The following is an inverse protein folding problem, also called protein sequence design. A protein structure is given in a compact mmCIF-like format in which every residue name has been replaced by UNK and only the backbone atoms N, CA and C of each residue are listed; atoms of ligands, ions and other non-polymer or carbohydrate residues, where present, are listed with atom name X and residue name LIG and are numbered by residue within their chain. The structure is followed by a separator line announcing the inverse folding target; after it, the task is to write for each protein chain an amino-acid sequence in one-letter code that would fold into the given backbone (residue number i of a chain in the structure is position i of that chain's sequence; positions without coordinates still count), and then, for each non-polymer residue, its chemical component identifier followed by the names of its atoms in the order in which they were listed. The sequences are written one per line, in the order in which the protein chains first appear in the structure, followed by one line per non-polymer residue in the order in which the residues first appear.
data_IF_257825512111
#
_entry.id   IF_257825512111
#
_cell.length_a   1.000
_cell.length_b   1.000
_cell.length_c   1.000
_cell.angle_alpha   90.00
_cell.angle_beta   90.00
_cell.angle_gamma   90.00
#
_symmetry.space_group_name_H-M   'P 1'
#
loop_
_entity.id
_entity.type
_entity.pdbx_description
1 polymer ?
#
# COMPACT_ATOMS: atom_id res chain seq x y z
N UNK A 1 15.35 7.67 -12.34
CA UNK A 1 16.06 7.71 -11.55
C UNK A 1 15.28 8.82 -10.46
N UNK A 2 14.85 8.82 -9.31
CA UNK A 2 14.53 9.67 -8.29
C UNK A 2 15.37 10.98 -7.96
N UNK A 3 15.08 11.96 -8.34
CA UNK A 3 16.01 13.21 -7.94
C UNK A 3 15.71 13.52 -6.28
N UNK A 4 16.60 13.55 -5.69
CA UNK A 4 16.36 14.10 -3.98
C UNK A 4 16.85 15.19 -4.34
N UNK A 5 16.03 16.43 -4.36
CA UNK A 5 16.06 18.24 -4.20
C UNK A 5 16.17 18.50 -2.82
N UNK A 6 17.79 18.01 -2.01
CA UNK A 6 17.54 18.96 -0.34
C UNK A 6 18.06 20.31 -1.16
N UNK A 7 17.35 21.82 -0.49
CA UNK A 7 17.58 22.98 -0.78
C UNK A 7 18.29 23.54 0.61
N UNK A 8 19.61 22.89 0.25
CA UNK A 8 20.20 23.60 0.85
C UNK A 8 21.72 24.28 0.37
N UNK A 9 21.66 24.88 -0.30
CA UNK A 9 22.78 25.89 -0.92
C UNK A 9 22.58 27.59 -0.17
N UNK A 10 24.23 27.64 0.98
CA UNK A 10 23.97 28.98 0.94
C UNK A 10 25.33 29.31 -0.01
N UNK A 11 24.49 30.24 -1.39
CA UNK A 11 25.06 30.53 -2.44
C UNK A 11 24.23 31.32 -3.66
N UNK A 12 24.29 32.73 -3.68
CA UNK A 12 24.56 33.68 -5.15
C UNK A 12 23.28 33.47 -6.09
N UNK A 13 21.92 33.76 -5.58
CA UNK A 13 20.93 34.76 -5.91
C UNK A 13 19.94 35.33 -4.84
N UNK A 14 20.36 35.39 -3.50
CA UNK A 14 19.18 35.44 -2.42
C UNK A 14 17.92 36.36 -2.23
N UNK A 15 17.33 36.13 -3.49
CA UNK A 15 15.95 37.56 -3.21
C UNK A 15 14.62 36.62 -3.28
N UNK A 16 14.54 35.42 -3.73
CA UNK A 16 14.01 34.23 -3.22
C UNK A 16 14.47 32.75 -3.36
N UNK A 17 14.79 32.24 -2.28
CA UNK A 17 15.35 30.75 -2.83
C UNK A 17 14.66 29.79 -3.28
N UNK A 18 12.87 30.14 -3.07
CA UNK A 18 11.97 29.09 -3.33
C UNK A 18 11.72 29.25 -5.10
N UNK A 19 11.54 30.88 -5.32
CA UNK A 19 11.75 31.11 -6.97
C UNK A 19 12.88 30.45 -7.64
N UNK A 20 14.02 30.16 -7.61
CA UNK A 20 15.23 29.46 -7.81
C UNK A 20 14.10 28.47 -8.22
N UNK A 21 14.01 27.69 -6.83
CA UNK A 21 13.35 25.84 -7.14
C UNK A 21 12.31 25.96 -7.92
N UNK A 22 11.26 26.84 -7.76
CA UNK A 22 10.15 27.21 -9.17
C UNK A 22 10.46 26.56 -10.92
N UNK A 23 11.76 28.08 -11.00
CA UNK A 23 12.35 27.68 -12.08
C UNK A 23 12.86 26.71 -12.37
N UNK A 24 13.68 26.13 -11.84
CA UNK A 24 14.03 24.21 -11.76
C UNK A 24 13.22 23.48 -11.87
N UNK A 25 11.85 23.56 -11.24
CA UNK A 25 10.82 22.68 -11.66
C UNK A 25 10.08 23.03 -12.86
N UNK A 26 10.36 23.83 -13.21
CA UNK A 26 9.99 24.32 -14.65
C UNK A 26 10.89 24.08 -15.93
N UNK A 27 11.79 23.82 -15.48
CA UNK A 27 13.19 23.49 -16.69
C UNK A 27 13.03 22.02 -16.75
N UNK A 28 12.85 20.94 -15.62
CA UNK A 28 12.74 20.06 -15.65
C UNK A 28 11.36 19.52 -16.33
N UNK A 29 9.94 20.48 -16.28
CA UNK A 29 8.68 19.45 -16.68
C UNK A 29 8.72 19.38 -18.29
N UNK A 30 9.92 20.17 -19.28
CA UNK A 30 10.12 20.11 -20.62
C UNK A 30 11.00 19.19 -20.71
N UNK A 31 11.40 17.69 -19.71
CA UNK A 31 11.42 16.50 -20.22
C UNK A 31 10.46 15.52 -20.49
N UNK A 32 10.54 14.70 -21.42
CA UNK A 32 9.05 13.98 -21.62
C UNK A 32 9.75 12.37 -20.70
N UNK A 33 9.82 12.54 -19.37
CA UNK A 33 10.66 11.43 -18.33
C UNK A 33 9.64 11.12 -17.58
N UNK A 34 9.11 10.34 -16.96
CA UNK A 34 8.35 10.42 -15.50
C UNK A 34 8.87 10.91 -14.31
N UNK A 35 8.89 11.61 -13.82
CA UNK A 35 9.81 11.96 -12.70
C UNK A 35 8.64 12.46 -11.61
N UNK A 36 9.33 12.26 -10.43
CA UNK A 36 8.73 13.03 -8.87
C UNK A 36 10.11 13.44 -7.78
N UNK A 37 9.11 14.56 -7.16
CA UNK A 37 10.09 15.77 -6.91
C UNK A 37 8.87 15.77 -5.06
N UNK A 38 10.10 15.31 -3.92
CA UNK A 38 9.41 15.40 -2.66
C UNK A 38 10.41 15.62 -1.49
N UNK A 39 9.89 16.48 -0.57
CA UNK A 39 10.56 17.16 0.35
C UNK A 39 10.02 18.29 0.66
N UNK A 40 10.57 19.59 1.83
CA UNK A 40 10.01 20.80 2.68
C UNK A 40 9.84 21.65 1.45
N UNK A 41 8.94 22.35 1.23
CA UNK A 41 8.97 23.23 0.22
C UNK A 41 8.89 24.55 0.94
N UNK A 42 8.69 24.99 2.47
CA UNK A 42 8.54 25.78 3.19
C UNK A 42 7.52 26.63 2.81
N UNK A 43 6.47 26.07 2.59
CA UNK A 43 5.12 26.47 1.75
C UNK A 43 3.39 25.90 2.30
N UNK A 44 2.87 26.34 2.31
CA UNK A 44 1.28 26.06 2.11
C UNK A 44 0.44 25.85 0.71
N UNK A 45 -0.08 25.05 0.42
CA UNK A 45 -1.02 25.36 -1.06
C UNK A 45 -2.54 25.95 -0.59
N UNK A 46 -2.80 25.59 0.73
CA UNK A 46 -4.14 26.17 0.82
C UNK A 46 -4.44 26.78 2.68
N UNK A 47 -4.99 27.54 2.54
CA UNK A 47 -5.21 27.84 4.57
C UNK A 47 -5.31 26.77 5.19
N UNK A 48 -6.38 26.22 4.96
CA UNK A 48 -6.58 24.75 6.06
C UNK A 48 -5.51 23.66 6.19
N UNK A 49 -4.13 23.98 5.46
CA UNK A 49 -2.94 23.34 6.21
C UNK A 49 -1.94 24.33 7.19
N UNK A 50 -2.16 25.04 7.59
CA UNK A 50 -1.99 26.24 9.08
C UNK A 50 -3.28 26.03 9.88
N UNK A 51 -2.67 25.94 11.42
CA UNK A 51 -3.24 25.68 12.24
C UNK A 51 -2.53 26.59 13.43
N UNK A 52 -3.06 27.32 14.49
CA UNK A 52 -2.38 27.68 15.57
C UNK A 52 -1.58 28.96 15.31
N UNK A 53 -1.19 29.77 13.80
CA UNK A 53 -0.94 30.64 13.82
C UNK A 53 -1.31 31.53 12.75
N UNK A 54 -1.39 32.89 12.33
CA UNK A 54 -1.67 33.47 10.86
C UNK A 54 -1.69 32.91 9.88
N UNK A 55 -2.53 32.88 9.07
CA UNK A 55 -2.28 32.56 8.06
C UNK A 55 -1.63 32.92 7.18
N UNK A 56 -0.73 32.50 5.90
CA UNK A 56 0.77 33.03 5.23
C UNK A 56 -0.09 33.73 4.19
N UNK A 57 0.96 34.95 3.93
CA UNK A 57 0.39 35.49 2.43
C UNK A 57 0.13 34.83 1.33
N UNK A 58 -0.89 35.20 0.86
CA UNK A 58 -1.36 34.78 -0.28
C UNK A 58 -0.60 34.41 -1.42
N UNK A 59 0.69 35.61 -1.53
CA UNK A 59 1.29 35.63 -2.89
C UNK A 59 2.35 34.46 -3.61
N UNK A 60 3.04 34.02 -1.68
CA UNK A 60 3.47 32.48 -1.73
C UNK A 60 2.89 31.42 -2.37
N UNK A 61 1.70 31.06 -1.72
CA UNK A 61 0.78 30.65 -1.99
C UNK A 61 0.35 30.32 -3.19
N UNK A 62 -0.08 31.41 -3.91
CA UNK A 62 -0.05 31.51 -5.68
C UNK A 62 1.59 31.03 -6.59
N UNK A 63 2.38 30.96 -5.80
CA UNK A 63 3.82 31.37 -6.51
C UNK A 63 3.74 29.44 -6.33
N UNK A 64 3.32 29.43 -5.32
CA UNK A 64 3.54 27.50 -5.54
C UNK A 64 2.92 26.70 -6.46
N UNK A 65 0.96 27.20 -6.17
CA UNK A 65 -0.17 26.77 -6.93
C UNK A 65 0.40 26.82 -8.49
N UNK A 66 0.67 28.16 -8.63
CA UNK A 66 0.66 28.28 -10.38
C UNK A 66 2.20 27.74 -11.23
N UNK A 67 3.56 27.53 -10.07
CA UNK A 67 4.23 26.61 -10.48
C UNK A 67 4.18 25.05 -10.43
N UNK A 68 2.91 24.55 -9.60
CA UNK A 68 2.05 23.22 -9.83
C UNK A 68 1.52 22.58 -10.99
N UNK A 69 0.85 24.14 -11.60
CA UNK A 69 0.48 24.29 -12.96
C UNK A 69 1.14 23.92 -13.77
N UNK A 70 2.13 25.08 -13.97
CA UNK A 70 2.88 24.86 -14.81
C UNK A 70 4.08 23.77 -15.43
N UNK A 71 3.85 22.91 -14.35
CA UNK A 71 4.88 21.78 -14.29
C UNK A 71 3.71 20.20 -14.77
N UNK A 72 2.84 20.91 -14.36
CA UNK A 72 1.52 19.87 -14.71
C UNK A 72 1.97 18.49 -13.43
N UNK A 73 2.63 19.28 -12.18
CA UNK A 73 2.98 18.66 -10.95
C UNK A 73 1.32 18.14 -9.92
N UNK A 74 1.49 17.23 -9.74
CA UNK A 74 -0.01 16.62 -8.83
C UNK A 74 0.79 16.33 -7.52
N UNK A 75 0.20 16.44 -6.54
CA UNK A 75 -0.10 16.43 -5.10
C UNK A 75 -0.24 15.09 -5.04
N UNK A 76 0.63 14.15 -4.44
CA UNK A 76 0.43 12.70 -3.72
C UNK A 76 -0.54 12.50 -3.02
N UNK A 77 -0.87 13.75 -2.37
CA UNK A 77 -2.02 13.39 -0.99
C UNK A 77 -0.72 12.86 -0.08
N UNK A 78 -1.64 12.45 1.00
CA UNK A 78 -0.97 10.92 2.23
C UNK A 78 -1.73 11.02 2.90
N UNK A 79 -1.37 9.81 3.90
CA UNK A 79 -2.02 9.09 5.35
C UNK A 79 -0.87 9.55 6.19
N UNK A 80 -2.11 9.52 6.95
CA UNK A 80 -2.03 10.11 8.89
C UNK A 80 -1.78 11.46 8.90
N UNK A 81 -1.02 12.38 9.74
CA UNK A 81 -0.92 13.45 10.56
C UNK A 81 -1.27 14.68 9.14
N UNK A 82 -2.50 15.52 9.60
CA UNK A 82 -2.28 16.33 8.21
C UNK A 82 -1.32 17.51 8.37
N UNK A 83 -0.47 17.91 9.50
CA UNK A 83 0.58 18.80 9.41
C UNK A 83 1.92 17.77 9.35
N UNK A 84 3.05 18.20 8.63
CA UNK A 84 4.54 17.91 7.98
C UNK A 84 5.29 18.58 9.31
N UNK A 85 5.00 19.60 9.70
CA UNK A 85 5.98 20.34 10.61
C UNK A 85 5.32 21.39 11.80
N UNK A 86 6.10 21.11 13.00
CA UNK A 86 5.56 22.12 13.94
C UNK A 86 6.39 22.87 15.17
N UNK A 87 6.57 23.92 14.89
CA UNK A 87 6.97 24.39 16.49
C UNK A 87 6.54 24.60 17.94
N UNK A 88 5.49 23.27 18.18
CA UNK A 88 4.61 23.01 19.35
C UNK A 88 3.44 23.90 19.27
N UNK A 89 3.53 24.93 18.85
CA UNK A 89 2.32 26.16 18.81
C UNK A 89 1.79 26.43 17.30
N UNK A 90 2.41 26.43 16.56
CA UNK A 90 1.77 26.00 14.76
C UNK A 90 2.43 25.03 13.80
N UNK A 91 0.87 24.48 13.57
CA UNK A 91 1.25 22.99 13.01
C UNK A 91 0.76 23.53 11.55
N UNK A 92 1.66 23.21 10.21
CA UNK A 92 2.14 23.23 9.05
C UNK A 92 1.81 22.20 7.62
N UNK A 93 1.39 22.11 7.05
CA UNK A 93 2.05 21.17 5.82
C UNK A 93 2.87 21.45 5.10
N UNK A 94 4.32 20.92 5.22
CA UNK A 94 5.45 21.99 4.21
C UNK A 94 5.91 21.15 3.18
N UNK A 95 6.01 19.75 4.30
CA UNK A 95 6.50 18.66 3.08
C UNK A 95 5.41 17.86 2.10
N UNK A 96 5.66 17.77 0.38
CA UNK A 96 5.08 17.53 -0.03
C UNK A 96 6.26 16.57 -1.07
N UNK A 97 5.54 15.43 -1.33
CA UNK A 97 5.62 14.36 -2.94
C UNK A 97 4.49 15.31 -3.83
N UNK A 98 5.18 15.70 -5.04
CA UNK A 98 4.80 15.68 -6.10
C UNK A 98 5.21 15.04 -7.38
N UNK A 99 3.91 14.12 -8.18
CA UNK A 99 4.54 13.81 -9.22
C UNK A 99 3.90 14.46 -10.36
N UNK A 100 4.88 13.54 -11.83
CA UNK A 100 4.39 13.99 -13.51
C UNK A 100 3.03 12.95 -13.64
N UNK A 101 2.55 13.69 -14.63
CA UNK A 101 1.49 12.83 -15.14
C UNK A 101 1.90 11.10 -15.88
N UNK A 102 3.62 11.74 -16.29
CA UNK A 102 3.73 10.40 -17.14
C UNK A 102 4.41 9.40 -15.74
N UNK A 103 4.59 9.68 -14.52
CA UNK A 103 4.81 9.32 -13.36
C UNK A 103 3.62 8.69 -13.11
N UNK A 104 2.12 8.81 -13.47
CA UNK A 104 0.76 7.84 -12.70
C UNK A 104 1.00 6.92 -13.63
N UNK A 105 0.95 6.81 -15.21
CA UNK A 105 0.71 6.05 -16.09
C UNK A 105 1.83 4.93 -15.98
N UNK A 106 2.95 4.90 -15.19
CA UNK A 106 3.82 3.85 -14.93
C UNK A 106 3.25 3.52 -13.52
N UNK A 107 3.15 4.14 -12.16
CA UNK A 107 3.04 3.70 -10.92
C UNK A 107 1.95 4.25 -11.40
N UNK A 108 0.64 3.54 -10.93
CA UNK A 108 -1.25 4.08 -10.89
C UNK A 108 -1.42 3.41 -9.20
N UNK A 109 -0.26 3.30 -8.28
CA UNK A 109 -0.65 3.32 -6.76
C UNK A 109 0.65 4.35 -6.55
N UNK A 110 0.60 5.25 -5.77
CA UNK A 110 1.69 6.38 -5.31
C UNK A 110 1.01 6.45 -3.96
N UNK A 111 1.69 6.26 -2.63
CA UNK A 111 0.96 6.60 -1.63
C UNK A 111 2.21 7.24 -0.66
N UNK A 112 1.80 8.25 -0.33
CA UNK A 112 2.44 8.83 1.05
C UNK A 112 2.48 9.00 2.64
N UNK A 113 3.06 7.91 3.41
CA UNK A 113 2.60 8.22 4.74
C UNK A 113 3.93 8.94 5.35
N UNK A 114 2.70 9.77 6.54
CA UNK A 114 3.41 10.43 7.08
C UNK A 114 4.05 9.84 8.04
N UNK A 115 5.07 9.48 8.90
CA UNK A 115 5.97 8.61 9.92
C UNK A 115 5.71 9.61 10.93
N UNK A 116 5.46 8.56 12.48
CA UNK A 116 5.64 9.50 13.36
C UNK A 116 6.86 10.19 14.12
N UNK A 117 6.61 11.36 13.69
CA UNK A 117 8.36 12.45 14.49
C UNK A 117 8.74 12.07 15.82
N UNK A 118 9.85 11.90 16.32
CA UNK A 118 10.53 11.44 17.87
C UNK A 118 10.85 12.93 17.92
N UNK A 119 12.51 13.26 17.61
CA UNK A 119 12.94 14.49 18.14
C UNK A 119 13.29 15.78 16.73
N UNK A 120 12.44 15.69 15.76
CA UNK A 120 12.30 16.38 14.96
C UNK A 120 11.21 16.79 15.11
N UNK A 121 10.92 18.63 14.62
CA UNK A 121 10.08 19.39 14.04
C UNK A 121 9.12 18.92 12.91
N UNK A 122 9.52 18.17 11.96
CA UNK A 122 9.17 17.47 10.87
C UNK A 122 8.79 15.62 11.01
N UNK A 123 7.59 15.60 10.28
CA UNK A 123 7.30 14.41 9.84
C UNK A 123 8.11 13.51 9.02
N UNK A 124 8.98 12.48 8.78
CA UNK A 124 9.17 11.88 7.80
C UNK A 124 8.08 11.49 7.03
N UNK A 125 8.68 11.60 5.75
CA UNK A 125 7.27 11.20 4.96
C UNK A 125 8.44 9.68 4.03
N UNK A 126 7.54 8.40 4.29
CA UNK A 126 7.33 7.59 3.51
C UNK A 126 6.59 7.39 2.08
N UNK A 127 7.51 7.36 1.03
CA UNK A 127 6.66 7.17 -0.43
C UNK A 127 6.72 5.65 -0.83
N UNK A 128 5.55 4.99 -1.25
CA UNK A 128 5.56 3.82 -1.82
C UNK A 128 4.52 3.72 -3.27
N UNK A 129 5.46 3.70 -4.29
CA UNK A 129 5.12 3.25 -5.47
C UNK A 129 5.20 2.27 -6.53
N UNK A 130 4.32 1.51 -6.79
CA UNK A 130 4.41 0.33 -7.31
C UNK A 130 3.19 0.84 -8.51
N UNK A 131 3.39 -0.48 -9.43
CA UNK A 131 2.93 -0.70 -11.03
C UNK A 131 2.33 -1.96 -10.10
N UNK A 132 0.71 -1.57 -10.02
CA UNK A 132 -0.21 -2.44 -10.15
C UNK A 132 0.14 -3.52 -11.15
N UNK A 133 0.11 -5.00 -10.45
CA UNK A 133 -0.08 -5.74 -11.20
C UNK A 133 -1.37 -5.88 -11.48
N UNK A 134 -1.80 -5.81 -12.44
CA UNK A 134 -3.38 -5.88 -13.45
C UNK A 134 -4.23 -7.19 -13.11
N UNK A 135 -3.62 -7.85 -12.27
CA UNK A 135 -3.98 -9.33 -12.01
C UNK A 135 -5.11 -8.97 -10.73
N UNK A 136 -6.28 -9.11 -11.00
CA UNK A 136 -7.36 -8.72 -10.51
C UNK A 136 -7.51 -10.47 -10.09
N UNK A 137 -8.02 -10.65 -9.52
CA UNK A 137 -7.87 -12.03 -8.55
C UNK A 137 -9.19 -12.77 -9.43
N UNK A 138 -8.90 -13.49 -10.59
CA UNK A 138 -9.22 -13.79 -11.73
C UNK A 138 -10.06 -15.16 -10.86
N UNK A 139 -11.72 -14.44 -10.68
CA UNK A 139 -12.74 -16.08 -10.39
C UNK A 139 -12.29 -16.98 -11.41
N UNK A 140 -12.55 -18.10 -10.89
CA UNK A 140 -12.45 -19.33 -11.71
C UNK A 140 -13.83 -19.43 -12.60
N UNK A 141 -14.24 -19.72 -13.62
CA UNK A 141 -15.12 -19.82 -14.44
C UNK A 141 -14.91 -21.30 -15.31
N UNK A 142 -15.88 -21.85 -14.83
CA UNK A 142 -15.79 -23.10 -15.54
C UNK A 142 -16.36 -22.61 -17.37
N UNK A 143 -15.11 -23.16 -17.98
CA UNK A 143 -14.99 -23.43 -19.46
C UNK A 143 -15.74 -23.89 -19.87
N UNK A 144 -16.73 -24.10 -21.05
CA UNK A 144 -17.51 -25.59 -21.97
C UNK A 144 -16.36 -25.91 -22.90
N UNK A 145 -15.09 -25.51 -23.34
CA UNK A 145 -14.23 -26.24 -24.05
C UNK A 145 -13.59 -27.80 -23.10
N UNK A 146 -13.47 -27.62 -21.39
CA UNK A 146 -13.10 -28.56 -21.01
C UNK A 146 -13.92 -30.09 -21.18
N UNK A 147 -15.19 -29.89 -21.16
CA UNK A 147 -16.28 -30.90 -21.56
C UNK A 147 -15.99 -31.45 -22.77
N UNK A 148 -15.17 -30.84 -23.80
CA UNK A 148 -14.77 -31.73 -24.94
C UNK A 148 -13.29 -31.96 -24.99
N UNK A 149 -12.45 -31.70 -24.11
CA UNK A 149 -11.09 -32.13 -23.67
C UNK A 149 -10.93 -33.70 -23.75
N UNK A 150 -9.96 -34.22 -24.37
CA UNK A 150 -10.24 -35.71 -23.95
C UNK A 150 -9.65 -35.96 -22.38
N UNK A 151 -8.95 -35.41 -21.55
CA UNK A 151 -8.46 -35.50 -20.29
C UNK A 151 -9.43 -35.18 -19.45
N UNK A 152 -10.59 -34.25 -19.18
CA UNK A 152 -11.38 -33.95 -18.53
C UNK A 152 -11.76 -34.49 -17.31
N UNK A 153 -12.83 -35.67 -18.05
CA UNK A 153 -13.39 -36.75 -17.18
C UNK A 153 -12.27 -37.75 -16.29
N UNK A 154 -11.04 -38.00 -17.08
CA UNK A 154 -9.96 -38.53 -15.65
C UNK A 154 -9.12 -37.55 -15.13
N UNK A 155 -9.33 -36.26 -15.45
CA UNK A 155 -9.02 -35.21 -14.30
C UNK A 155 -9.79 -34.71 -13.53
N UNK A 156 -11.01 -35.01 -13.56
CA UNK A 156 -12.19 -35.06 -12.77
C UNK A 156 -11.75 -36.30 -11.60
N UNK A 157 -12.09 -37.48 -11.80
CA UNK A 157 -11.99 -38.67 -11.41
C UNK A 157 -11.13 -38.91 -10.32
N UNK A 158 -9.56 -38.73 -10.88
CA UNK A 158 -8.74 -38.56 -10.20
C UNK A 158 -8.57 -37.20 -9.04
N UNK A 159 -8.77 -36.25 -9.26
CA UNK A 159 -9.00 -35.16 -8.03
C UNK A 159 -9.69 -35.51 -7.21
N UNK A 160 -11.45 -36.58 -7.34
CA UNK A 160 -12.37 -37.23 -6.50
C UNK A 160 -11.79 -37.93 -5.77
N UNK A 161 -10.85 -39.04 -6.58
CA UNK A 161 -11.03 -40.30 -5.55
C UNK A 161 -9.79 -40.39 -4.71
N UNK A 162 -9.02 -39.16 -4.74
CA UNK A 162 -8.03 -39.13 -3.61
C UNK A 162 -8.19 -38.49 -2.11
N UNK A 163 -8.05 -39.16 -1.53
CA UNK A 163 -8.69 -39.01 -0.10
C UNK A 163 -8.65 -37.62 0.75
N UNK A 164 -9.96 -37.93 1.33
CA UNK A 164 -10.12 -36.21 2.39
C UNK A 164 -10.97 -36.44 3.41
N UNK A 165 -9.92 -36.28 4.61
CA UNK A 165 -10.13 -36.02 6.38
C UNK A 165 -11.45 -35.08 6.23
N UNK A 166 -12.01 -35.37 7.01
CA UNK A 166 -13.25 -34.24 7.69
C UNK A 166 -14.59 -34.88 7.51
N UNK A 167 -15.44 -34.25 7.22
CA UNK A 167 -17.30 -34.47 6.90
C UNK A 167 -17.79 -34.12 6.20
N UNK A 168 -18.72 -34.76 5.72
CA UNK A 168 -20.24 -33.50 4.93
C UNK A 168 -19.36 -32.77 4.37
N UNK A 169 -19.92 -31.54 3.83
CA UNK A 169 -19.75 -30.15 3.44
C UNK A 169 -18.25 -30.15 2.90
N UNK A 170 -17.68 -30.30 4.36
CA UNK A 170 -16.12 -29.89 4.01
C UNK A 170 -15.62 -30.76 2.97
N UNK A 171 -15.77 -32.12 2.75
CA UNK A 171 -15.04 -32.79 1.74
C UNK A 171 -15.62 -32.22 0.78
N UNK A 172 -16.77 -32.33 0.42
CA UNK A 172 -17.28 -31.83 -0.89
C UNK A 172 -16.77 -30.27 -1.09
N UNK A 173 -16.32 -29.45 -0.35
CA UNK A 173 -15.70 -28.06 -0.88
C UNK A 173 -14.15 -28.51 -1.43
N UNK A 174 -13.55 -29.29 -0.23
CA UNK A 174 -12.44 -30.09 -0.97
C UNK A 174 -12.20 -30.14 -2.09
N UNK A 175 -13.41 -31.34 -2.76
CA UNK A 175 -12.94 -31.86 -4.29
C UNK A 175 -13.54 -30.96 -4.80
N UNK A 176 -14.19 -29.71 -4.85
CA UNK A 176 -14.48 -28.86 -6.05
C UNK A 176 -13.24 -27.84 -5.88
N UNK A 177 -12.92 -27.33 -4.82
CA UNK A 177 -11.15 -26.59 -4.78
C UNK A 177 -10.15 -27.26 -5.64
N UNK A 178 -10.30 -28.64 -4.92
CA UNK A 178 -8.98 -29.36 -5.90
C UNK A 178 -9.30 -29.51 -7.77
N UNK A 179 -10.35 -29.63 -8.01
CA UNK A 179 -11.12 -30.32 -9.30
C UNK A 179 -10.67 -28.53 -9.91
N UNK A 180 -10.87 -27.56 -9.42
CA UNK A 180 -11.20 -26.78 -9.61
C UNK A 180 -9.33 -25.96 -10.10
N UNK A 181 -8.76 -26.16 -9.11
CA UNK A 181 -7.04 -26.60 -9.09
C UNK A 181 -6.45 -27.31 -10.16
N UNK A 182 -6.86 -28.43 -10.57
CA UNK A 182 -6.62 -29.08 -11.39
C UNK A 182 -6.87 -28.74 -13.12
N UNK A 183 -7.73 -27.87 -13.35
CA UNK A 183 -8.75 -27.72 -14.35
C UNK A 183 -7.97 -26.35 -14.58
N UNK A 184 -7.77 -25.37 -13.96
CA UNK A 184 -6.84 -24.35 -13.84
C UNK A 184 -5.27 -24.49 -14.23
N UNK A 185 -4.37 -25.80 -13.94
CA UNK A 185 -3.11 -25.47 -13.97
C UNK A 185 -2.83 -26.40 -15.29
N UNK A 186 -3.86 -27.42 -15.55
CA UNK A 186 -3.86 -28.56 -16.42
C UNK A 186 -3.67 -28.22 -17.93
N UNK A 187 -4.68 -26.92 -18.33
CA UNK A 187 -4.73 -26.63 -19.90
C UNK A 187 -3.20 -25.84 -20.21
N UNK A 188 -2.15 -25.72 -19.39
CA UNK A 188 -0.93 -25.24 -19.51
C UNK A 188 0.18 -26.21 -19.56
N UNK A 189 0.20 -27.03 -19.08
CA UNK A 189 1.56 -28.03 -18.70
C UNK A 189 0.56 -29.48 -18.87
N UNK A 190 1.38 -30.37 -19.72
CA UNK A 190 0.87 -31.69 -19.55
C UNK A 190 1.29 -32.07 -17.93
N UNK A 191 0.49 -33.34 -17.67
CA UNK A 191 0.59 -34.03 -16.43
C UNK A 191 1.89 -34.43 -15.91
N UNK A 192 1.92 -33.87 -14.82
CA UNK A 192 2.91 -34.35 -13.97
C UNK A 192 3.42 -32.79 -12.72
N UNK A 193 2.37 -32.88 -11.51
CA UNK A 193 2.88 -32.78 -10.31
C UNK A 193 2.71 -33.78 -9.34
N UNK A 194 3.80 -33.70 -8.36
CA UNK A 194 3.78 -34.51 -7.13
C UNK A 194 2.82 -33.91 -5.65
N UNK A 195 3.04 -35.04 -4.84
CA UNK A 195 2.01 -34.64 -3.93
C UNK A 195 2.35 -33.54 -3.17
N UNK A 196 3.60 -32.62 -3.33
CA UNK A 196 3.54 -31.21 -2.56
C UNK A 196 3.46 -30.46 -2.36
N UNK A 197 2.57 -30.10 -3.26
CA UNK A 197 1.67 -28.56 -3.24
C UNK A 197 0.23 -28.71 -1.95
N UNK A 198 -0.07 -30.27 -1.74
CA UNK A 198 -1.64 -30.28 -1.43
C UNK A 198 -1.47 -30.29 0.48
N UNK A 199 -0.52 -30.30 1.27
CA UNK A 199 -0.61 -30.19 2.49
C UNK A 199 -0.22 -28.90 2.81
N UNK A 200 -0.70 -27.77 2.15
CA UNK A 200 -0.66 -26.62 3.46
C UNK A 200 -2.34 -26.69 3.90
N UNK A 201 -1.85 -26.49 5.53
CA UNK A 201 -3.26 -26.55 5.97
C UNK A 201 -3.55 -24.91 5.77
N UNK A 202 -5.12 -24.78 5.72
CA UNK A 202 -5.49 -22.97 5.81
C UNK A 202 -5.23 -22.84 7.20
N UNK A 203 -4.10 -22.09 7.34
CA UNK A 203 -4.06 -21.14 8.78
C UNK A 203 -5.13 -20.95 9.41
N UNK A 204 -5.75 -19.74 8.68
CA UNK A 204 -6.72 -19.26 8.81
C UNK A 204 -8.54 -19.79 9.67
N UNK A 205 -8.63 -21.07 9.05
CA UNK A 205 -9.46 -22.22 10.29
C UNK A 205 -8.82 -22.19 11.43
N UNK A 206 -7.79 -22.65 11.34
CA UNK A 206 -7.51 -23.24 12.92
C UNK A 206 -7.30 -22.05 14.11
N UNK A 207 -7.39 -21.19 13.16
CA UNK A 207 -7.29 -20.20 14.61
C UNK A 207 -8.61 -19.87 15.67
N UNK A 208 -9.49 -20.18 14.73
CA UNK A 208 -10.66 -20.32 15.24
C UNK A 208 -11.05 -21.17 16.34
N UNK A 209 -11.29 -22.06 16.08
CA UNK A 209 -11.24 -23.72 17.28
C UNK A 209 -10.53 -23.67 18.26
N UNK A 210 -9.17 -22.47 18.20
CA UNK A 210 -8.50 -22.62 19.47
C UNK A 210 -9.06 -22.10 20.38
N UNK A 211 -10.43 -21.36 19.97
CA UNK A 211 -10.73 -20.46 21.07
C UNK A 211 -12.34 -20.59 21.70
N UNK A 212 -12.77 -22.05 21.27
CA UNK A 212 -13.70 -22.32 21.97
C UNK A 212 -13.88 -23.46 22.85
N UNK A 213 -12.88 -23.95 23.10
CA UNK A 213 -12.10 -25.48 23.60
C UNK A 213 -11.64 -24.79 25.01
N UNK A 214 -11.73 -24.14 25.53
CA UNK A 214 -11.28 -23.82 26.80
C UNK A 214 -12.05 -24.34 27.83
N UNK A 215 -12.13 -25.30 28.51
CA UNK A 215 -12.81 -25.43 29.96
C UNK A 215 -12.16 -24.55 31.11
N UNK A 216 -13.33 -24.27 31.78
CA UNK A 216 -12.88 -23.30 33.08
C UNK A 216 -12.59 -24.32 34.31
N UNK A 217 -10.87 -24.13 34.46
CA UNK A 217 -10.36 -24.69 35.77
C UNK A 217 -10.72 -24.03 37.03
N UNK A 218 -11.22 -24.63 38.15
CA UNK A 218 -11.80 -23.80 39.13
C UNK A 218 -10.51 -23.47 39.80
N UNK A 219 -10.46 -22.49 40.90
CA UNK A 219 -9.30 -21.97 41.68
C UNK A 219 -9.14 -23.06 43.12
N UNK A 220 -8.56 -23.42 43.47
CA UNK A 220 -8.57 -23.41 44.87
C UNK A 220 -8.30 -22.46 45.77
N UNK A 221 -9.10 -22.80 46.65
CA UNK A 221 -8.88 -21.70 48.19
C UNK A 221 -7.72 -21.87 48.35
N UNK A 222 -7.24 -20.52 49.40
CA UNK A 222 -6.00 -20.61 50.02
C UNK A 222 -5.90 -19.69 51.03
N UNK A 223 -6.00 -19.92 52.81
CA UNK A 223 -6.73 -19.36 53.52
C UNK A 223 -5.79 -17.98 54.17
N UNK A 224 -6.71 -17.08 54.51
CA UNK A 224 -6.05 -15.94 55.17
C UNK A 224 -5.49 -16.50 56.44
N UNK A 225 -3.82 -15.56 56.68
CA UNK A 225 -3.68 -15.15 57.75
C UNK A 225 -3.50 -13.88 58.39
N UNK A 226 -3.89 -13.79 59.39
CA UNK A 226 -3.55 -12.53 59.98
C UNK A 226 -2.01 -12.49 60.40
N UNK A 227 -0.94 -11.07 60.91
CA UNK A 227 -0.55 -10.91 62.28
C UNK A 227 -0.06 -9.35 61.93
N UNK A 228 0.17 -8.79 63.32
CA UNK A 228 0.17 -7.53 64.25
C UNK A 228 0.27 -6.09 63.06
#
# INVERSE_FOLDING_TARGET
MPKSFKTGGKGKDQRNPRRNLWEELVKLSNQDAPWIVGGDFNVISHPNENQGGDIQRMGPMEDFNDMMTDTGLIDAGFEGEPFTWTNKRIWRRLDRVLYSKEWAEIFNITRVAHLPRRLSDHHPLCIEASKADNKKPSSFRFQNMWLHHHSFLQTVKQSWELPIEGYGMYKLQQKLYRTRSCLRNGTGKHLGMSSALFNRPNKKLQMRKKHLTGTPQSEPHRPTKAMR
#
